data_IF_719591835216
#
_entry.id   IF_719591835216
#
_cell.length_a   1.000
_cell.length_b   1.000
_cell.length_c   1.000
_cell.angle_alpha   90.00
_cell.angle_beta   90.00
_cell.angle_gamma   90.00
#
_symmetry.space_group_name_H-M   'P 1'
#
loop_
_entity.id
_entity.type
_entity.pdbx_description
1 polymer ?
#
# COMPACT_ATOMS: atom_id res chain seq x y z
N UNK A 1 -5.98 55.52 30.16
CA UNK A 1 -5.86 54.56 29.81
C UNK A 1 -6.43 53.65 30.79
N UNK A 2 -7.69 53.00 30.13
CA UNK A 2 -8.50 51.89 30.88
C UNK A 2 -7.29 50.82 31.26
N UNK A 3 -7.58 49.93 33.16
CA UNK A 3 -6.49 49.28 33.11
C UNK A 3 -6.49 47.45 32.46
N UNK A 4 -8.02 47.52 31.87
CA UNK A 4 -7.70 46.25 31.12
C UNK A 4 -6.67 46.31 29.62
N UNK A 5 -6.77 47.72 29.11
CA UNK A 5 -5.69 47.68 28.21
C UNK A 5 -3.95 47.65 28.80
N UNK A 6 -3.73 48.27 29.76
CA UNK A 6 -2.59 48.32 30.44
C UNK A 6 -2.12 46.19 30.64
N UNK A 7 -2.55 45.95 31.24
CA UNK A 7 -2.90 44.03 31.32
C UNK A 7 -2.36 43.19 29.80
N UNK A 8 -3.18 43.71 28.66
CA UNK A 8 -3.03 43.44 27.42
C UNK A 8 -1.91 43.80 26.89
N UNK A 9 -1.33 44.90 27.37
CA UNK A 9 -0.04 45.45 26.27
C UNK A 9 1.25 44.71 27.49
N UNK A 10 0.88 44.53 28.82
CA UNK A 10 1.69 44.16 29.50
C UNK A 10 2.43 42.58 29.10
N UNK A 11 1.02 41.45 28.77
CA UNK A 11 1.19 40.21 28.24
C UNK A 11 1.42 39.98 26.38
N UNK A 12 1.60 41.12 25.98
CA UNK A 12 2.18 41.27 24.18
C UNK A 12 3.42 41.48 24.70
N UNK A 13 4.34 42.33 25.68
CA UNK A 13 5.29 42.52 26.04
C UNK A 13 6.13 41.34 26.16
N UNK A 14 5.54 40.61 27.10
CA UNK A 14 5.84 39.65 27.61
C UNK A 14 6.04 38.54 26.28
N UNK A 15 5.27 37.97 25.86
CA UNK A 15 5.50 37.44 25.00
C UNK A 15 6.37 37.82 23.85
N UNK A 16 6.78 38.81 23.08
CA UNK A 16 7.95 39.45 22.67
C UNK A 16 8.61 39.09 23.28
N UNK A 17 9.03 39.31 24.55
CA UNK A 17 10.57 38.89 25.13
C UNK A 17 10.64 37.56 25.44
N UNK A 18 9.43 36.38 25.18
CA UNK A 18 10.25 35.32 25.74
C UNK A 18 10.23 34.44 24.14
N UNK A 19 9.68 35.21 23.38
CA UNK A 19 10.02 34.75 21.54
C UNK A 19 11.41 35.22 21.13
N UNK A 20 11.57 36.62 21.70
CA UNK A 20 13.25 37.12 21.59
C UNK A 20 13.94 36.21 22.08
N UNK A 21 13.69 35.39 23.23
CA UNK A 21 14.81 34.82 24.04
C UNK A 21 15.10 33.28 23.24
N UNK A 22 13.69 32.50 22.56
CA UNK A 22 14.15 31.76 21.81
C UNK A 22 15.17 31.65 20.73
N UNK A 23 14.31 32.49 20.04
CA UNK A 23 15.40 32.93 18.78
C UNK A 23 17.34 33.12 19.28
N UNK A 24 17.60 33.76 20.02
CA UNK A 24 18.82 34.03 20.77
C UNK A 24 19.32 32.61 21.20
N UNK A 25 18.56 31.57 21.59
CA UNK A 25 18.95 30.40 21.91
C UNK A 25 19.06 29.61 20.78
N UNK A 26 18.37 29.51 19.76
CA UNK A 26 18.21 28.65 18.68
C UNK A 26 19.84 29.24 18.04
N UNK A 27 20.43 30.05 18.13
CA UNK A 27 21.63 30.87 16.91
C UNK A 27 22.59 30.35 17.67
N UNK A 28 22.97 29.06 18.12
CA UNK A 28 24.19 29.13 19.09
C UNK A 28 24.56 27.69 18.50
N UNK A 29 24.58 27.49 16.91
CA UNK A 29 25.23 25.81 16.47
C UNK A 29 26.94 25.94 17.09
N UNK A 30 27.65 24.72 16.81
CA UNK A 30 28.78 24.36 17.32
C UNK A 30 29.49 24.48 16.39
N UNK A 31 30.51 25.13 16.51
CA UNK A 31 32.16 25.75 16.06
C UNK A 31 32.97 24.47 16.26
N UNK A 32 33.45 23.50 14.67
CA UNK A 32 34.75 23.28 14.89
C UNK A 32 35.13 23.09 13.35
N UNK A 33 36.47 23.41 12.95
CA UNK A 33 36.89 22.98 11.91
C UNK A 33 37.87 21.57 11.87
N UNK A 34 38.03 20.92 11.62
CA UNK A 34 39.69 20.26 11.03
C UNK A 34 39.75 19.46 9.87
N UNK A 35 40.62 20.12 8.98
CA UNK A 35 41.57 19.54 7.72
C UNK A 35 41.33 17.93 6.57
N UNK A 36 41.75 18.55 5.85
CA UNK A 36 41.78 17.88 4.88
C UNK A 36 43.01 16.58 5.33
N UNK A 37 43.21 15.79 4.39
CA UNK A 37 44.08 14.82 3.54
C UNK A 37 43.96 14.18 2.90
N UNK A 38 44.48 14.47 1.39
CA UNK A 38 44.77 13.45 0.45
C UNK A 38 45.15 12.45 0.15
N UNK A 39 45.14 11.36 0.02
CA UNK A 39 46.29 9.89 -0.46
C UNK A 39 45.26 9.11 -1.71
N UNK A 40 46.44 9.66 -2.71
CA UNK A 40 46.21 8.31 -3.69
C UNK A 40 47.21 7.20 -3.83
N UNK A 41 46.56 6.50 -4.21
CA UNK A 41 47.55 4.74 -4.98
C UNK A 41 46.43 4.15 -5.52
N UNK A 42 46.44 3.90 -6.83
CA UNK A 42 46.93 3.26 -7.88
C UNK A 42 47.14 1.79 -7.88
N UNK A 43 46.10 0.89 -8.12
CA UNK A 43 46.87 -0.42 -8.94
C UNK A 43 45.59 -0.52 -9.89
N UNK A 44 46.54 -0.44 -11.65
CA UNK A 44 46.17 -1.09 -12.65
C UNK A 44 46.72 -2.10 -12.67
N UNK A 45 46.00 -3.48 -13.23
CA UNK A 45 46.55 -4.48 -14.44
C UNK A 45 45.21 -5.38 -14.81
N UNK A 46 45.45 -5.01 -15.87
CA UNK A 46 44.43 -5.65 -17.05
C UNK A 46 45.43 -7.03 -17.80
N UNK A 47 45.21 -8.04 -18.28
CA UNK A 47 45.27 -8.82 -18.62
C UNK A 47 44.41 -9.44 -19.24
N UNK A 48 43.58 -9.32 -20.60
CA UNK A 48 42.93 -10.17 -21.20
C UNK A 48 43.33 -10.46 -22.54
N UNK A 49 43.76 -11.92 -23.19
CA UNK A 49 43.80 -12.16 -24.21
C UNK A 49 43.94 -13.96 -24.26
N UNK A 50 43.31 -14.89 -25.16
CA UNK A 50 42.43 -14.74 -26.50
C UNK A 50 42.62 -15.94 -26.59
N UNK A 51 41.24 -16.14 -27.37
CA UNK A 51 41.06 -17.59 -28.60
C UNK A 51 41.21 -18.93 -28.14
N UNK A 52 40.60 -19.71 -28.87
CA UNK A 52 39.01 -19.49 -30.23
C UNK A 52 39.11 -21.57 -30.27
N UNK A 53 37.92 -21.47 -31.42
CA UNK A 53 37.67 -23.03 -31.57
C UNK A 53 37.07 -24.13 -30.68
N UNK A 54 35.59 -23.68 -31.71
CA UNK A 54 34.75 -24.78 -32.28
C UNK A 54 34.63 -26.16 -33.10
N UNK A 55 33.54 -26.73 -32.80
CA UNK A 55 33.19 -27.36 -33.79
C UNK A 55 31.82 -28.04 -33.93
N UNK A 56 30.80 -27.54 -34.91
CA UNK A 56 29.79 -28.18 -35.28
C UNK A 56 30.19 -29.57 -35.95
N UNK A 57 29.38 -30.29 -35.87
CA UNK A 57 28.66 -30.66 -37.05
C UNK A 57 27.17 -31.80 -36.70
N UNK A 58 26.35 -32.04 -37.61
CA UNK A 58 24.88 -32.22 -37.81
C UNK A 58 25.14 -34.06 -38.50
N UNK A 59 24.30 -35.09 -38.10
CA UNK A 59 23.44 -35.34 -39.43
C UNK A 59 22.66 -36.33 -39.14
N UNK A 60 21.33 -36.42 -39.83
CA UNK A 60 20.03 -36.75 -39.73
C UNK A 60 19.85 -38.85 -40.36
N UNK A 61 18.47 -39.02 -40.74
CA UNK A 61 18.08 -39.83 -41.43
C UNK A 61 18.11 -41.22 -40.94
N UNK A 62 17.31 -42.81 -40.74
CA UNK A 62 15.99 -42.69 -41.51
C UNK A 62 15.22 -43.54 -41.17
N UNK A 63 13.79 -43.80 -41.55
CA UNK A 63 12.66 -44.57 -41.42
C UNK A 63 12.45 -46.23 -40.87
N UNK A 64 11.55 -47.10 -40.22
CA UNK A 64 10.44 -47.37 -40.87
C UNK A 64 10.64 -48.78 -40.37
N UNK A 65 8.92 -49.61 -39.40
CA UNK A 65 8.05 -50.45 -40.54
C UNK A 65 7.42 -50.55 -39.34
N UNK A 66 5.90 -51.12 -39.99
CA UNK A 66 4.50 -51.40 -39.27
C UNK A 66 4.68 -52.88 -39.05
N UNK A 67 4.03 -53.23 -38.45
CA UNK A 67 3.11 -54.25 -38.40
C UNK A 67 1.69 -54.11 -37.86
N UNK A 68 0.63 -54.96 -38.84
CA UNK A 68 -0.14 -54.94 -38.56
C UNK A 68 -1.02 -56.50 -37.96
N UNK A 69 -2.19 -57.25 -37.36
CA UNK A 69 -2.36 -57.53 -36.53
C UNK A 69 -2.41 -59.14 -36.38
N UNK A 70 -2.91 -59.73 -35.27
CA UNK A 70 -3.46 -61.05 -34.99
C UNK A 70 -2.93 -61.42 -33.22
N UNK A 71 -4.02 -61.83 -32.30
CA UNK A 71 -5.02 -62.71 -32.26
C UNK A 71 -5.66 -62.41 -30.75
N UNK A 72 -7.25 -62.55 -30.76
CA UNK A 72 -7.61 -62.61 -29.51
C UNK A 72 -7.74 -63.96 -28.97
N UNK A 73 -7.54 -64.15 -27.46
CA UNK A 73 -8.06 -65.43 -26.88
C UNK A 73 -7.92 -65.10 -25.75
N UNK A 74 -9.42 -65.20 -24.81
CA UNK A 74 -9.60 -64.48 -23.90
C UNK A 74 -9.13 -64.88 -22.10
N UNK A 75 -9.53 -63.51 -21.76
CA UNK A 75 -9.62 -64.13 -20.06
C UNK A 75 -10.82 -62.65 -19.42
N UNK A 76 -11.64 -63.24 -19.44
CA UNK A 76 -12.75 -62.55 -18.83
C UNK A 76 -12.07 -61.86 -17.45
N UNK A 77 -11.52 -61.09 -17.15
CA UNK A 77 -11.12 -60.62 -16.04
C UNK A 77 -12.20 -59.16 -15.63
N UNK A 78 -13.26 -59.37 -14.46
CA UNK A 78 -13.97 -58.00 -14.24
C UNK A 78 -12.86 -57.15 -13.54
N UNK A 79 -12.49 -56.42 -14.48
CA UNK A 79 -11.50 -55.05 -13.81
C UNK A 79 -12.86 -54.35 -13.33
N UNK A 80 -12.86 -54.32 -11.97
CA UNK A 80 -14.16 -53.66 -11.18
C UNK A 80 -13.07 -51.93 -11.54
N UNK A 81 -13.38 -51.23 -12.09
CA UNK A 81 -12.91 -49.35 -12.32
C UNK A 81 -13.52 -49.07 -10.88
N UNK A 82 -12.90 -48.92 -10.05
CA UNK A 82 -13.26 -48.26 -9.08
C UNK A 82 -13.47 -47.10 -9.40
N UNK A 83 -14.11 -46.14 -10.21
CA UNK A 83 -13.91 -45.51 -10.06
C UNK A 83 -14.04 -44.36 -8.85
N UNK A 84 -12.52 -43.76 -8.70
CA UNK A 84 -12.28 -42.61 -7.88
C UNK A 84 -13.08 -41.52 -8.11
N UNK A 85 -14.34 -41.30 -6.75
CA UNK A 85 -15.03 -40.47 -6.81
C UNK A 85 -13.99 -39.33 -6.23
N UNK A 86 -14.20 -38.21 -7.55
CA UNK A 86 -12.86 -36.97 -7.45
C UNK A 86 -13.63 -36.12 -6.81
N UNK A 87 -13.03 -36.11 -5.06
CA UNK A 87 -13.25 -35.15 -4.37
C UNK A 87 -13.41 -33.88 -4.96
N UNK A 88 -14.76 -33.39 -4.41
CA UNK A 88 -14.76 -32.00 -4.48
C UNK A 88 -14.10 -31.24 -4.69
N UNK A 89 -12.99 -30.51 -5.74
CA UNK A 89 -12.26 -29.40 -5.46
C UNK A 89 -13.42 -28.32 -5.02
N UNK A 90 -13.07 -27.87 -3.97
CA UNK A 90 -13.28 -26.95 -3.07
C UNK A 90 -12.67 -25.71 -3.42
N UNK A 91 -13.01 -24.37 -3.95
CA UNK A 91 -12.79 -23.16 -4.46
C UNK A 91 -12.04 -22.61 -3.42
N UNK A 92 -10.87 -22.42 -4.03
CA UNK A 92 -9.69 -21.61 -3.26
C UNK A 92 -10.14 -20.51 -2.74
N UNK A 93 -9.92 -19.94 -2.00
CA UNK A 93 -10.35 -18.70 -1.31
C UNK A 93 -10.11 -17.49 -2.24
N UNK A 94 -10.86 -16.39 -1.82
CA UNK A 94 -10.64 -15.07 -2.45
C UNK A 94 -9.83 -14.58 -2.09
N UNK A 95 -8.25 -13.99 -2.42
CA UNK A 95 -7.33 -13.23 -1.61
C UNK A 95 -7.14 -11.68 -2.00
N UNK A 96 -7.83 -10.89 -1.38
CA UNK A 96 -7.49 -9.60 -0.86
C UNK A 96 -6.22 -9.19 -0.18
N UNK A 97 -5.23 -8.52 -1.00
CA UNK A 97 -4.42 -7.80 -0.77
C UNK A 97 -4.05 -6.07 -0.47
N UNK A 98 -3.09 -5.90 0.60
CA UNK A 98 -3.58 -4.41 0.73
C UNK A 98 -1.77 -4.19 1.26
N UNK A 99 -1.71 -2.89 0.59
CA UNK A 99 -0.24 -2.24 0.85
C UNK A 99 -0.63 -0.34 1.55
N UNK A 100 0.51 -0.05 1.50
CA UNK A 100 0.12 1.28 2.50
C UNK A 100 0.39 1.96 1.58
N UNK A 101 1.49 3.42 1.56
CA UNK A 101 1.55 4.32 1.00
C UNK A 101 2.57 4.26 -0.30
N UNK A 102 2.35 4.79 -0.99
CA UNK A 102 3.64 4.78 -2.40
C UNK A 102 3.64 6.62 -2.93
N UNK A 103 4.34 6.85 -3.66
CA UNK A 103 4.94 7.91 -3.85
C UNK A 103 5.43 8.00 -5.35
N UNK A 104 4.82 8.48 -6.30
CA UNK A 104 5.76 8.18 -7.96
C UNK A 104 6.09 9.69 -7.99
N UNK A 105 6.23 10.80 -6.95
CA UNK A 105 6.37 11.94 -7.17
C UNK A 105 7.99 12.00 -8.39
N UNK A 106 8.41 12.87 -9.50
CA UNK A 106 9.10 13.06 -10.41
C UNK A 106 10.74 13.07 -9.58
N UNK A 107 10.54 13.64 -8.51
CA UNK A 107 11.77 13.78 -7.82
C UNK A 107 12.26 12.90 -6.21
N UNK A 108 11.43 12.04 -6.65
CA UNK A 108 11.25 11.02 -5.53
C UNK A 108 12.60 10.00 -5.62
N UNK A 109 12.93 9.25 -4.40
CA UNK A 109 13.70 7.85 -4.32
C UNK A 109 13.34 7.43 -5.11
N UNK A 110 11.76 6.49 -5.20
CA UNK A 110 11.54 5.83 -5.44
C UNK A 110 11.60 5.79 -6.99
N UNK A 111 11.17 6.91 -7.94
CA UNK A 111 11.50 7.04 -8.77
C UNK A 111 12.78 7.15 -9.68
N UNK A 112 13.96 7.45 -8.98
CA UNK A 112 15.27 7.69 -8.95
C UNK A 112 15.28 6.67 -9.20
N UNK A 113 14.94 5.34 -7.90
CA UNK A 113 15.74 4.18 -8.32
C UNK A 113 15.14 3.29 -9.32
N UNK A 114 13.89 3.68 -9.78
CA UNK A 114 13.05 2.98 -10.66
C UNK A 114 14.24 3.09 -12.02
N UNK A 115 14.26 4.13 -12.17
CA UNK A 115 14.69 4.83 -13.48
C UNK A 115 16.18 4.39 -13.59
N UNK A 116 17.06 4.24 -12.86
CA UNK A 116 18.53 4.16 -12.83
C UNK A 116 18.56 2.64 -12.75
N UNK A 117 17.57 1.43 -11.69
CA UNK A 117 18.24 0.57 -11.85
C UNK A 117 17.60 -0.20 -13.36
N UNK A 118 16.50 0.39 -14.01
CA UNK A 118 16.01 0.10 -15.29
C UNK A 118 15.42 -1.32 -16.03
N UNK A 119 14.79 -2.13 -14.53
CA UNK A 119 14.36 -3.41 -14.48
C UNK A 119 13.05 -3.40 -14.50
N UNK A 120 12.01 -2.66 -14.83
CA UNK A 120 10.56 -2.52 -14.08
C UNK A 120 10.46 -2.27 -12.86
N UNK A 121 9.69 -3.00 -12.19
CA UNK A 121 9.64 -3.19 -10.52
C UNK A 121 10.21 -3.69 -10.50
N UNK A 122 11.13 -4.67 -10.26
CA UNK A 122 12.03 -5.82 -9.76
C UNK A 122 13.21 -5.38 -9.91
N UNK A 123 13.37 -3.71 -10.11
CA UNK A 123 14.45 -2.76 -9.82
C UNK A 123 13.77 -2.27 -8.38
N UNK A 124 13.23 -2.30 -7.88
CA UNK A 124 12.60 -1.61 -7.05
C UNK A 124 11.31 -2.43 -5.65
N UNK A 125 11.07 -3.71 -5.81
CA UNK A 125 10.60 -4.51 -5.20
C UNK A 125 10.86 -5.92 -5.46
N UNK A 126 11.27 -6.46 -4.06
CA UNK A 126 11.61 -8.29 -4.37
C UNK A 126 10.55 -8.73 -5.33
N UNK A 127 11.19 -9.85 -6.13
CA UNK A 127 10.52 -10.30 -6.87
C UNK A 127 9.56 -11.55 -6.56
N UNK A 128 9.68 -12.34 -5.10
CA UNK A 128 8.57 -12.76 -4.27
C UNK A 128 7.36 -11.71 -3.32
N UNK A 129 7.88 -10.69 -3.29
CA UNK A 129 6.62 -9.84 -3.30
C UNK A 129 5.54 -9.19 -4.02
N UNK A 130 6.55 -9.12 -5.47
CA UNK A 130 5.82 -9.14 -6.88
C UNK A 130 5.01 -10.05 -6.76
N UNK A 131 5.18 -11.52 -6.95
CA UNK A 131 4.66 -12.62 -7.34
C UNK A 131 3.61 -12.64 -6.26
N UNK A 132 3.75 -12.55 -4.72
CA UNK A 132 2.64 -12.24 -3.88
C UNK A 132 1.30 -11.27 -4.10
N UNK A 133 1.85 -9.97 -4.86
CA UNK A 133 1.27 -9.02 -4.99
C UNK A 133 0.03 -9.61 -6.41
N UNK A 134 0.75 -10.33 -7.09
CA UNK A 134 0.35 -10.66 -8.52
C UNK A 134 -0.82 -11.28 -8.68
N UNK A 135 -0.66 -12.60 -7.46
CA UNK A 135 -1.56 -13.96 -6.76
C UNK A 135 -2.28 -13.60 -5.90
N UNK A 136 -3.12 -12.00 -5.18
CA UNK A 136 -3.87 -11.39 -4.91
C UNK A 136 -4.75 -11.67 -6.17
N UNK A 137 -6.47 -11.49 -5.54
CA UNK A 137 -7.53 -11.27 -6.59
C UNK A 137 -7.63 -9.95 -6.97
N UNK A 138 -7.63 -8.85 -5.72
CA UNK A 138 -7.52 -7.53 -5.63
C UNK A 138 -6.92 -6.97 -4.92
N UNK A 139 -5.66 -6.61 -5.63
CA UNK A 139 -4.52 -5.81 -4.85
C UNK A 139 -5.02 -4.36 -4.49
N UNK A 140 -4.94 -3.92 -3.51
CA UNK A 140 -5.23 -2.54 -3.14
C UNK A 140 -4.13 -1.23 -2.48
N UNK A 141 -3.91 -0.31 -2.11
CA UNK A 141 -2.90 0.77 -1.89
C UNK A 141 -3.54 2.00 -1.98
N UNK A 142 -2.28 3.27 -1.45
CA UNK A 142 -2.74 3.93 -0.89
C UNK A 142 -1.87 4.88 -2.04
N UNK A 143 -2.26 6.02 -2.92
CA UNK A 143 -1.79 7.10 -4.10
C UNK A 143 -1.90 7.73 -3.40
N UNK A 144 -0.73 8.07 -3.15
CA UNK A 144 -0.45 9.68 -2.20
C UNK A 144 0.18 10.57 -3.03
N UNK A 145 -0.37 10.83 -4.61
CA UNK A 145 0.09 12.26 -5.11
C UNK A 145 -0.76 11.99 -6.34
N UNK A 146 -0.20 12.79 -7.13
CA UNK A 146 -0.72 13.63 -8.34
C UNK A 146 -0.45 12.87 -9.91
N UNK A 147 -1.34 12.20 -10.73
CA UNK A 147 -0.48 12.10 -12.25
C UNK A 147 -1.72 13.50 -12.96
N UNK A 148 -0.10 14.19 -13.37
CA UNK A 148 -0.76 15.79 -14.18
C UNK A 148 0.79 16.00 -14.51
N UNK A 149 0.68 16.83 -16.12
CA UNK A 149 1.29 17.82 -16.52
C UNK A 149 1.30 19.49 -16.28
N UNK A 150 0.00 19.37 -15.59
CA UNK A 150 -0.79 20.44 -15.34
C UNK A 150 -1.10 20.99 -14.06
N UNK A 151 -1.68 21.91 -13.63
CA UNK A 151 -1.68 22.51 -12.04
C UNK A 151 -0.59 23.38 -11.91
N UNK A 152 -0.95 24.08 -10.85
CA UNK A 152 0.52 24.73 -9.74
C UNK A 152 0.12 24.05 -8.80
N UNK A 153 1.55 24.38 -8.14
CA UNK A 153 1.77 23.79 -6.77
C UNK A 153 1.32 24.74 -5.88
N UNK A 154 0.68 24.03 -4.87
CA UNK A 154 0.18 24.66 -3.69
C UNK A 154 1.52 25.26 -2.93
N UNK A 155 1.51 26.20 -2.75
CA UNK A 155 2.88 27.06 -2.47
C UNK A 155 2.93 27.01 -0.93
N UNK A 156 2.30 27.13 0.09
CA UNK A 156 2.15 26.66 1.40
C UNK A 156 2.20 25.60 2.06
N UNK A 157 1.90 24.58 1.09
CA UNK A 157 2.24 23.21 1.67
C UNK A 157 4.04 22.38 1.52
N UNK A 158 4.46 22.15 2.39
CA UNK A 158 5.34 21.56 2.73
C UNK A 158 5.76 20.54 2.04
N UNK A 159 5.41 19.59 1.58
CA UNK A 159 5.54 18.71 0.81
C UNK A 159 4.04 18.28 -0.73
N UNK A 160 4.49 18.49 -1.82
CA UNK A 160 3.88 18.17 -3.15
C UNK A 160 4.30 17.20 -3.90
N UNK A 161 3.50 16.14 -4.03
CA UNK A 161 3.71 15.15 -4.92
C UNK A 161 2.88 14.94 -6.41
N UNK A 162 3.99 15.18 -7.69
CA UNK A 162 3.08 14.63 -8.57
C UNK A 162 4.21 13.75 -9.59
N UNK A 163 3.01 13.15 -9.97
CA UNK A 163 4.22 12.04 -11.13
C UNK A 163 3.44 12.59 -12.35
N UNK A 164 4.31 12.11 -13.59
CA UNK A 164 4.12 12.24 -14.83
C UNK A 164 2.76 11.13 -15.40
N UNK A 165 1.60 11.09 -15.84
CA UNK A 165 1.31 10.67 -16.28
C UNK A 165 1.20 8.80 -16.59
N UNK A 166 2.43 9.16 -17.40
CA UNK A 166 2.69 7.68 -17.87
C UNK A 166 3.53 6.96 -16.65
N UNK A 167 4.13 7.36 -15.20
CA UNK A 167 4.26 6.25 -14.31
C UNK A 167 2.78 5.39 -13.85
N UNK A 168 1.48 5.70 -14.26
CA UNK A 168 0.37 4.50 -14.07
C UNK A 168 1.03 3.61 -14.82
N UNK A 169 1.79 3.16 -15.19
CA UNK A 169 1.93 2.40 -16.07
C UNK A 169 3.24 1.40 -14.30
N UNK A 170 3.65 1.92 -13.91
CA UNK A 170 3.98 1.15 -12.65
C UNK A 170 3.29 0.12 -11.72
N UNK A 171 1.82 0.93 -11.38
CA UNK A 171 0.97 0.61 -10.94
C UNK A 171 0.18 -1.24 -11.55
N UNK A 172 0.19 -1.10 -13.10
CA UNK A 172 0.16 -2.04 -13.50
C UNK A 172 1.40 -3.08 -13.61
N UNK A 173 2.95 -2.86 -13.28
CA UNK A 173 3.77 -3.62 -13.11
C UNK A 173 3.80 -4.49 -11.88
N UNK A 174 3.20 -3.63 -10.97
CA UNK A 174 2.86 -4.05 -9.49
C UNK A 174 1.63 -4.68 -9.09
N UNK A 175 0.83 -5.06 -10.25
CA UNK A 175 -0.62 -5.58 -10.37
C UNK A 175 -2.05 -5.01 -9.37
N UNK A 176 -1.56 -3.92 -9.38
CA UNK A 176 -2.86 -2.99 -8.50
C UNK A 176 -3.66 -3.31 -9.43
N UNK A 177 -5.19 -3.13 -8.48
CA UNK A 177 -6.46 -2.93 -9.27
C UNK A 177 -6.90 -1.97 -9.02
N UNK A 178 -7.09 -1.21 -7.53
CA UNK A 178 -7.71 -0.05 -6.84
C UNK A 178 -6.67 0.45 -5.95
N UNK A 179 -6.92 1.99 -6.30
CA UNK A 179 -5.83 2.72 -5.08
C UNK A 179 -7.28 3.65 -4.35
N UNK A 180 -6.43 4.26 -3.24
CA UNK A 180 -7.35 4.63 -2.18
C UNK A 180 -6.41 6.39 -2.70
N UNK A 181 -7.57 7.75 -3.29
CA UNK A 181 -7.08 9.33 -3.40
C UNK A 181 -7.51 9.89 -2.10
N UNK A 182 -8.19 9.21 -1.28
CA UNK A 182 -8.69 9.88 -0.12
C UNK A 182 -6.86 10.12 0.81
N UNK A 183 -6.50 11.09 1.13
CA UNK A 183 -5.60 11.42 1.42
C UNK A 183 -4.98 13.64 0.72
N UNK A 184 -4.38 14.09 2.28
CA UNK A 184 -3.65 15.02 1.81
C UNK A 184 -3.15 15.35 1.01
N UNK A 185 -2.56 14.95 0.06
CA UNK A 185 -2.00 14.47 -1.53
C UNK A 185 -2.37 15.01 -2.82
N UNK A 186 -3.90 14.43 -2.64
CA UNK A 186 -4.43 14.11 -4.26
C UNK A 186 -4.72 15.38 -4.93
N UNK A 187 -4.97 17.09 -4.35
CA UNK A 187 -4.81 18.37 -4.36
C UNK A 187 -3.79 19.04 -4.61
N UNK A 188 -1.96 18.57 -4.60
CA UNK A 188 -1.01 19.16 -4.04
C UNK A 188 -0.63 20.17 -5.27
N UNK A 189 -1.34 19.69 -6.66
CA UNK A 189 -1.33 20.92 -7.83
C UNK A 189 -2.68 21.54 -8.36
N UNK A 190 -3.57 21.09 -7.42
CA UNK A 190 -4.72 21.91 -7.65
C UNK A 190 -5.72 20.64 -8.38
N UNK A 191 -7.03 21.48 -8.97
CA UNK A 191 -8.48 20.83 -9.25
C UNK A 191 -7.72 19.88 -10.39
N UNK A 192 -7.10 20.86 -11.49
CA UNK A 192 -6.67 20.13 -12.92
C UNK A 192 -6.05 19.07 -13.03
N UNK A 193 -4.80 19.20 -11.78
CA UNK A 193 -3.88 17.70 -11.02
C UNK A 193 -4.62 16.34 -10.71
N UNK A 194 -6.06 17.04 -10.02
CA UNK A 194 -6.45 15.88 -9.58
C UNK A 194 -7.80 15.33 -10.99
N UNK A 195 -8.18 16.63 -11.71
CA UNK A 195 -9.17 15.83 -12.80
C UNK A 195 -8.10 14.45 -13.44
N UNK A 196 -6.81 15.29 -13.86
CA UNK A 196 -5.66 14.69 -14.73
C UNK A 196 -5.53 13.23 -14.32
N UNK A 197 -5.56 13.02 -12.69
CA UNK A 197 -5.02 11.61 -11.90
C UNK A 197 -6.54 11.12 -11.95
N UNK A 198 -7.54 11.38 -11.72
CA UNK A 198 -8.78 10.32 -12.36
C UNK A 198 -8.53 9.90 -13.72
N UNK A 199 -8.91 10.43 -15.20
CA UNK A 199 -8.37 10.14 -16.30
C UNK A 199 -7.45 9.18 -16.33
N UNK A 200 -6.37 9.54 -15.66
CA UNK A 200 -5.17 8.98 -16.06
C UNK A 200 -5.00 7.25 -15.56
N UNK A 201 -5.98 7.05 -14.03
CA UNK A 201 -6.01 5.89 -13.92
C UNK A 201 -7.31 4.91 -14.56
N UNK A 202 -8.69 5.59 -14.85
CA UNK A 202 -9.34 5.47 -15.96
C UNK A 202 -9.18 4.80 -16.87
N UNK A 203 -8.01 5.73 -18.05
CA UNK A 203 -7.14 5.30 -18.85
C UNK A 203 -6.53 4.07 -18.70
N UNK A 204 -5.68 3.76 -17.89
CA UNK A 204 -5.03 2.75 -17.19
C UNK A 204 -5.90 1.42 -16.65
N UNK A 205 -7.26 1.70 -16.34
CA UNK A 205 -8.12 0.35 -15.68
C UNK A 205 -8.14 0.61 -14.75
N UNK A 206 -7.58 1.28 -13.93
CA UNK A 206 -7.03 0.99 -12.24
C UNK A 206 -8.37 1.56 -11.64
N UNK A 207 -8.94 1.11 -10.83
CA UNK A 207 -10.10 1.78 -9.97
C UNK A 207 -9.56 2.48 -9.09
N UNK A 208 -10.47 3.78 -8.45
CA UNK A 208 -10.35 4.36 -7.31
C UNK A 208 -11.63 5.08 -6.18
N UNK A 209 -11.14 4.67 -5.61
CA UNK A 209 -12.44 5.31 -4.05
C UNK A 209 -11.60 6.28 -3.34
N UNK A 210 -12.32 7.10 -2.57
CA UNK A 210 -12.56 7.93 -1.81
C UNK A 210 -11.88 9.55 -2.28
N UNK A 211 -12.55 9.85 -3.74
CA UNK A 211 -12.03 11.00 -4.53
C UNK A 211 -13.13 10.77 -5.70
N UNK A 212 -13.64 12.34 -5.93
CA UNK A 212 -14.44 11.92 -7.29
C UNK A 212 -14.34 13.62 -8.04
N UNK A 213 -14.77 13.77 -8.94
CA UNK A 213 -15.52 14.84 -9.33
C UNK A 213 -16.59 16.17 -8.85
N UNK A 214 -17.28 15.00 -7.70
CA UNK A 214 -17.88 15.57 -6.85
C UNK A 214 -18.16 14.46 -5.90
N UNK A 215 -19.27 14.73 -4.64
CA UNK A 215 -19.50 14.09 -3.26
C UNK A 215 -20.14 12.86 -3.75
N UNK A 216 -20.84 12.87 -4.82
CA UNK A 216 -21.70 11.27 -4.93
C UNK A 216 -20.34 10.63 -5.29
N UNK A 217 -19.86 10.87 -6.54
CA UNK A 217 -18.77 9.88 -6.66
C UNK A 217 -17.47 9.87 -5.69
N UNK A 218 -17.13 10.73 -5.22
CA UNK A 218 -16.36 10.74 -4.09
C UNK A 218 -16.69 9.36 -3.36
N UNK A 219 -17.89 9.67 -2.75
CA UNK A 219 -18.37 8.72 -1.55
C UNK A 219 -18.73 7.51 -2.19
N UNK A 220 -18.97 6.96 -3.29
CA UNK A 220 -19.56 5.94 -3.78
C UNK A 220 -18.93 4.79 -3.48
N UNK A 221 -18.87 3.71 -3.09
CA UNK A 221 -18.16 2.44 -3.51
C UNK A 221 -18.01 1.91 -4.41
N UNK A 222 -16.71 0.81 -4.48
CA UNK A 222 -16.54 0.34 -5.90
C UNK A 222 -16.53 -0.84 -5.55
N UNK A 223 -17.32 -1.97 -6.72
CA UNK A 223 -17.49 -3.06 -6.20
C UNK A 223 -16.70 -4.34 -7.24
N UNK A 224 -16.24 -5.18 -6.76
CA UNK A 224 -15.74 -6.73 -7.56
C UNK A 224 -16.46 -7.43 -7.44
N UNK A 225 -17.32 -8.35 -8.55
CA UNK A 225 -17.73 -9.75 -7.82
C UNK A 225 -16.46 -10.61 -8.40
N UNK A 226 -16.08 -11.45 -7.74
CA UNK A 226 -15.21 -12.47 -8.02
C UNK A 226 -16.24 -13.87 -7.39
N UNK A 227 -16.44 -15.01 -8.53
CA UNK A 227 -16.94 -16.06 -8.78
C UNK A 227 -18.75 -15.54 -7.68
N UNK A 228 -19.12 -15.79 -6.60
CA UNK A 228 -20.40 -15.62 -5.74
C UNK A 228 -20.59 -14.20 -5.12
N UNK A 229 -19.14 -14.28 -4.97
CA UNK A 229 -19.45 -13.25 -3.88
C UNK A 229 -18.70 -11.86 -4.31
N UNK A 230 -19.38 -10.91 -4.02
CA UNK A 230 -19.33 -9.07 -3.90
C UNK A 230 -18.59 -8.81 -2.84
N UNK A 231 -17.66 -8.27 -3.30
CA UNK A 231 -16.51 -7.45 -2.63
C UNK A 231 -16.59 -5.62 -2.71
N UNK A 232 -17.04 -4.93 -1.73
CA UNK A 232 -17.09 -3.63 -1.95
C UNK A 232 -16.04 -2.43 -1.22
N UNK A 233 -15.41 -1.30 -1.59
CA UNK A 233 -14.63 -0.95 -1.49
C UNK A 233 -15.06 0.32 -0.76
N UNK A 234 -14.54 1.02 -0.10
CA UNK A 234 -14.79 2.51 0.82
C UNK A 234 -13.72 3.22 0.99
N UNK A 235 -13.56 4.54 0.33
CA UNK A 235 -12.12 5.28 1.36
C UNK A 235 -12.37 6.57 2.07
N UNK A 236 -11.76 7.11 3.00
CA UNK A 236 -11.89 8.24 3.56
C UNK A 236 -10.44 9.31 3.88
N UNK A 237 -10.64 10.07 4.23
CA UNK A 237 -9.78 11.07 4.65
C UNK A 237 -9.41 11.37 6.03
N UNK A 238 -9.18 11.27 7.45
CA UNK A 238 -8.80 12.58 8.29
C UNK A 238 -8.12 13.15 8.06
N UNK A 239 -7.00 13.48 7.21
CA UNK A 239 -6.27 14.57 6.84
C UNK A 239 -6.55 14.76 5.72
N UNK A 240 -7.00 16.05 5.62
CA UNK A 240 -7.32 17.09 4.62
C UNK A 240 -6.66 18.33 4.28
N UNK A 241 -6.12 18.68 3.88
CA UNK A 241 -4.78 19.92 4.22
C UNK A 241 -5.82 21.11 4.30
N UNK A 242 -7.13 21.69 3.43
CA UNK A 242 -8.04 22.66 3.16
C UNK A 242 -9.30 22.39 3.02
N UNK A 243 -10.33 23.17 3.94
CA UNK A 243 -11.63 23.08 3.57
C UNK A 243 -11.90 22.38 2.12
N UNK A 244 -11.44 23.07 1.10
CA UNK A 244 -12.18 23.40 0.08
C UNK A 244 -11.11 22.18 -1.14
N UNK A 245 -10.64 21.21 -0.35
CA UNK A 245 -10.34 19.77 -0.95
C UNK A 245 -11.11 18.52 -0.25
N UNK A 246 -11.99 18.83 0.55
CA UNK A 246 -13.20 18.33 0.44
C UNK A 246 -13.99 18.43 -1.29
N UNK A 247 -14.60 17.00 -1.71
CA UNK A 247 -15.70 16.75 -2.76
C UNK A 247 -16.74 17.72 -2.05
N UNK A 248 -17.51 18.64 -2.86
CA UNK A 248 -19.21 19.02 -2.88
C UNK A 248 -19.81 18.85 -4.35
N UNK A 249 -21.14 18.90 -3.82
CA UNK A 249 -21.85 19.19 -5.58
C UNK A 249 -21.19 19.57 -6.71
N UNK A 250 -20.53 20.67 -6.59
CA UNK A 250 -20.16 21.62 -7.90
C UNK A 250 -18.72 21.14 -7.73
N UNK A 251 -17.93 20.90 -6.67
CA UNK A 251 -16.34 20.76 -6.43
C UNK A 251 -15.57 19.64 -6.37
N UNK A 252 -14.96 19.08 -7.51
CA UNK A 252 -13.65 17.91 -7.10
C UNK A 252 -13.46 17.80 -6.11
N UNK A 253 -12.96 16.94 -5.03
CA UNK A 253 -12.11 17.19 -4.11
C UNK A 253 -12.18 15.28 -3.72
N UNK A 254 -12.01 15.34 -2.33
CA UNK A 254 -11.56 13.73 -1.39
C UNK A 254 -13.04 13.87 -0.80
N UNK A 255 -13.22 12.70 -0.27
CA UNK A 255 -14.11 12.21 1.10
C UNK A 255 -13.68 12.51 2.39
N UNK A 256 -13.83 13.22 3.13
CA UNK A 256 -13.16 13.35 4.01
C UNK A 256 -14.02 12.76 5.71
N UNK A 257 -13.40 12.66 6.79
CA UNK A 257 -14.55 12.08 8.34
C UNK A 257 -13.79 11.91 9.04
N UNK A 258 -13.08 13.25 9.27
CA UNK A 258 -13.44 14.51 10.94
C UNK A 258 -14.85 14.34 11.25
N UNK A 259 -15.74 14.23 10.68
CA UNK A 259 -16.66 13.87 11.04
C UNK A 259 -17.32 12.41 10.41
N UNK A 260 -17.20 11.18 10.78
CA UNK A 260 -17.48 10.09 10.51
C UNK A 260 -18.88 9.67 9.50
N UNK A 261 -19.94 10.89 9.87
CA UNK A 261 -21.44 10.11 9.04
C UNK A 261 -21.40 9.69 7.87
N UNK A 262 -20.75 10.99 6.98
CA UNK A 262 -20.74 10.63 5.39
C UNK A 262 -20.24 9.32 5.21
N UNK A 263 -18.73 8.89 5.22
CA UNK A 263 -18.19 7.61 5.60
C UNK A 263 -19.08 6.58 6.19
N UNK A 264 -19.70 6.25 6.72
CA UNK A 264 -20.78 6.06 7.53
C UNK A 264 -21.71 5.43 6.57
N UNK A 265 -22.05 6.45 6.13
CA UNK A 265 -23.14 6.39 4.70
C UNK A 265 -22.69 5.62 3.65
N UNK A 266 -21.31 6.04 3.32
CA UNK A 266 -20.59 5.17 2.50
C UNK A 266 -21.21 3.59 2.60
N UNK A 267 -20.31 3.04 3.89
CA UNK A 267 -20.37 1.99 4.27
C UNK A 267 -21.74 1.38 4.23
N UNK A 268 -22.33 2.03 5.01
CA UNK A 268 -24.09 0.94 4.82
C UNK A 268 -24.43 0.62 3.40
N UNK A 269 -24.42 1.46 2.74
CA UNK A 269 -24.41 1.55 0.85
C UNK A 269 -23.71 -0.12 0.48
N UNK A 270 -22.09 0.26 0.64
CA UNK A 270 -21.51 -1.08 0.34
C UNK A 270 -21.92 -2.12 1.01
N UNK A 271 -22.03 -2.23 1.80
CA UNK A 271 -23.09 -3.37 2.67
C UNK A 271 -24.67 -3.81 2.57
N UNK A 272 -25.16 -3.05 2.21
CA UNK A 272 -26.54 -3.03 1.40
C UNK A 272 -26.25 -4.00 0.02
N UNK A 273 -25.32 -3.99 -0.68
CA UNK A 273 -24.65 -4.16 -1.78
C UNK A 273 -23.68 -5.24 -2.12
N UNK A 274 -23.42 -5.69 -0.74
CA UNK A 274 -22.10 -6.51 -1.01
C UNK A 274 -21.83 -7.51 -0.01
N UNK A 275 -21.25 -8.88 -0.46
CA UNK A 275 -21.07 -9.43 0.67
C UNK A 275 -19.96 -9.33 2.32
N UNK A 276 -18.60 -8.89 1.86
CA UNK A 276 -17.52 -8.20 1.96
C UNK A 276 -17.44 -6.79 2.26
N UNK A 277 -17.06 -5.92 2.60
CA UNK A 277 -16.69 -4.51 3.05
C UNK A 277 -15.55 -4.23 3.51
N UNK A 278 -15.08 -3.37 2.54
CA UNK A 278 -13.23 -2.70 3.18
C UNK A 278 -13.46 -1.12 3.31
N UNK A 279 -13.07 -1.02 4.54
CA UNK A 279 -13.02 0.49 4.90
C UNK A 279 -11.49 0.98 4.87
N UNK A 280 -10.87 1.27 3.67
CA UNK A 280 -9.83 2.06 3.77
C UNK A 280 -9.70 3.42 4.12
N UNK A 281 -8.66 3.93 5.36
CA UNK A 281 -8.80 4.64 5.56
C UNK A 281 -7.67 6.03 6.01
N UNK A 282 -7.46 6.70 5.97
CA UNK A 282 -6.11 7.80 5.97
C UNK A 282 -5.80 8.66 7.05
N UNK A 283 -5.27 8.46 7.93
CA UNK A 283 -5.96 8.68 9.63
C UNK A 283 -4.77 8.39 10.14
N UNK A 284 -4.41 9.14 11.65
CA UNK A 284 -3.68 9.22 12.61
C UNK A 284 -2.42 10.33 12.56
N UNK A 285 -1.17 10.27 13.34
CA UNK A 285 -0.04 10.95 13.07
C UNK A 285 0.79 10.65 12.67
N UNK A 286 1.53 11.18 12.11
CA UNK A 286 2.41 11.03 11.29
C UNK A 286 3.73 10.14 12.27
N UNK A 287 4.08 9.27 11.86
CA UNK A 287 5.95 8.93 12.39
C UNK A 287 5.90 8.42 13.84
N UNK A 288 4.73 8.19 14.20
CA UNK A 288 4.36 7.03 15.22
C UNK A 288 3.58 5.95 15.10
N UNK A 289 4.18 5.26 16.53
CA UNK A 289 3.21 3.65 16.45
C UNK A 289 2.48 3.79 17.59
N UNK A 290 2.45 4.79 17.69
CA UNK A 290 0.90 4.89 19.02
C UNK A 290 0.04 5.40 18.07
N UNK A 291 -1.20 4.73 18.77
CA UNK A 291 -2.71 4.71 18.26
C UNK A 291 -3.07 6.20 18.62
N UNK A 292 -3.77 6.87 18.06
CA UNK A 292 -4.63 7.77 18.71
C UNK A 292 -6.17 7.10 19.00
N UNK A 293 -6.48 7.89 20.18
CA UNK A 293 -7.89 7.06 20.42
C UNK A 293 -9.28 7.21 19.63
N UNK A 294 -8.74 8.64 19.00
CA UNK A 294 -9.82 8.82 17.53
C UNK A 294 -9.89 7.65 16.56
N UNK A 295 -8.67 7.18 16.43
CA UNK A 295 -8.61 5.97 15.21
C UNK A 295 -9.05 4.81 15.67
N UNK A 296 -9.33 4.68 16.73
CA UNK A 296 -9.25 2.92 17.69
C UNK A 296 -11.42 3.22 17.39
N UNK A 297 -11.51 4.64 18.11
CA UNK A 297 -13.38 4.51 18.24
C UNK A 297 -14.10 5.04 16.71
N UNK A 298 -13.34 5.33 15.67
CA UNK A 298 -13.62 5.52 13.97
C UNK A 298 -13.95 4.55 13.62
N UNK A 299 -12.60 3.31 14.12
CA UNK A 299 -12.14 1.64 13.11
C UNK A 299 -13.71 1.06 13.66
N UNK A 300 -14.04 1.00 14.77
CA UNK A 300 -15.12 0.45 15.35
C UNK A 300 -16.60 1.29 14.86
N UNK A 301 -16.77 2.08 14.86
CA UNK A 301 -17.56 2.50 14.34
C UNK A 301 -18.30 2.21 12.79
N UNK A 302 -16.97 2.68 11.75
CA UNK A 302 -16.64 1.51 10.89
C UNK A 302 -17.32 -0.17 10.71
N UNK A 303 -16.61 -0.85 11.53
CA UNK A 303 -17.28 -2.22 11.85
C UNK A 303 -18.72 -2.37 12.13
N UNK A 304 -19.57 -1.28 13.04
CA UNK A 304 -20.37 -1.42 13.91
C UNK A 304 -21.56 -1.11 12.67
N UNK A 305 -21.06 -0.09 11.44
CA UNK A 305 -21.65 0.71 10.14
C UNK A 305 -21.84 -0.76 9.26
N UNK A 306 -21.17 -1.65 9.33
CA UNK A 306 -21.24 -3.02 8.37
C UNK A 306 -19.81 -3.44 7.30
N UNK A 307 -18.48 -2.09 7.39
CA UNK A 307 -17.09 -2.87 6.98
C UNK A 307 -16.82 -3.86 8.03
N UNK A 308 -16.07 -5.10 7.20
CA UNK A 308 -16.09 -6.46 7.15
C UNK A 308 -14.36 -6.07 7.74
N UNK A 309 -13.81 -5.18 6.94
CA UNK A 309 -12.47 -4.98 7.32
C UNK A 309 -12.08 -3.38 7.56
N UNK A 310 -11.25 -2.79 8.71
CA UNK A 310 -10.75 -1.48 7.70
C UNK A 310 -9.01 -1.36 8.42
N UNK A 311 -8.98 -1.09 6.89
CA UNK A 311 -7.07 -0.94 6.44
C UNK A 311 -6.93 0.74 6.90
N UNK A 312 -6.35 1.14 7.41
CA UNK A 312 -5.35 2.22 7.54
C UNK A 312 -3.48 2.77 6.74
N UNK A 313 -4.13 3.75 6.51
CA UNK A 313 -2.39 4.60 6.02
C UNK A 313 -2.56 5.96 6.45
N UNK A 314 -1.21 6.48 6.15
CA UNK A 314 -0.96 8.27 6.33
C UNK A 314 0.51 8.11 7.60
N UNK A 315 0.19 7.40 8.77
CA UNK A 315 1.11 7.53 9.75
C UNK A 315 3.04 7.37 9.10
N UNK A 316 3.03 6.55 7.91
CA UNK A 316 4.25 6.48 7.53
C UNK A 316 5.15 5.45 7.89
N UNK A 317 4.17 4.49 8.99
CA UNK A 317 5.03 3.77 9.85
C UNK A 317 3.88 2.42 10.17
N UNK A 318 4.38 1.21 10.23
CA UNK A 318 3.10 0.05 10.70
C UNK A 318 2.52 1.28 11.90
N UNK A 319 1.46 0.76 12.16
CA UNK A 319 0.64 0.69 13.39
C UNK A 319 -0.04 -0.94 13.89
N UNK A 320 -0.21 -1.05 15.10
CA UNK A 320 -0.87 -2.26 15.58
C UNK A 320 -1.93 -2.73 14.25
N UNK A 321 -2.70 -3.89 14.96
CA UNK A 321 -3.91 -5.11 14.14
C UNK A 321 -4.63 -4.94 15.62
N UNK A 322 -5.72 -5.04 15.38
CA UNK A 322 -7.06 -5.51 16.35
C UNK A 322 -7.73 -6.08 15.57
N UNK A 323 -8.76 -7.47 16.52
CA UNK A 323 -10.01 -7.45 16.20
C UNK A 323 -11.06 -6.87 16.63
N UNK A 324 -12.00 -6.64 16.38
CA UNK A 324 -13.51 -6.22 17.32
C UNK A 324 -14.80 -6.77 16.38
N UNK A 325 -15.20 -7.33 17.24
CA UNK A 325 -16.17 -8.63 16.47
C UNK A 325 -15.73 -9.46 15.56
N UNK A 326 -14.57 -10.09 15.80
CA UNK A 326 -14.02 -11.36 14.67
C UNK A 326 -13.71 -10.65 13.36
N UNK A 327 -13.33 -9.20 13.21
CA UNK A 327 -13.04 -8.23 12.13
C UNK A 327 -12.17 -7.87 12.27
N UNK A 328 -11.04 -7.52 11.46
CA UNK A 328 -9.84 -7.64 11.36
C UNK A 328 -9.80 -5.61 11.13
N UNK A 329 -8.90 -5.01 11.54
CA UNK A 329 -8.71 -3.45 11.83
C UNK A 329 -6.79 -3.18 11.95
N UNK A 330 -6.22 -3.08 10.58
CA UNK A 330 -4.57 -2.82 10.46
C UNK A 330 -4.73 -1.59 10.80
N UNK A 331 -4.19 -0.38 11.59
CA UNK A 331 -4.26 0.92 11.51
C UNK A 331 -3.51 1.59 11.03
N UNK A 332 -2.43 1.06 9.91
CA UNK A 332 -1.32 1.73 9.31
C UNK A 332 -0.63 0.36 8.62
N UNK A 333 -0.39 0.14 7.26
CA UNK A 333 0.64 -0.59 6.92
C UNK A 333 1.93 0.03 6.57
N UNK A 334 1.85 1.33 6.92
CA UNK A 334 3.27 2.08 7.05
C UNK A 334 3.61 2.30 5.16
N UNK A 335 4.89 2.81 4.97
CA UNK A 335 4.88 3.17 3.99
C UNK A 335 5.54 1.78 2.78
N UNK A 336 4.67 1.69 1.54
CA UNK A 336 5.39 0.35 0.71
C UNK A 336 6.25 0.52 0.04
N UNK A 337 5.66 1.73 -0.59
CA UNK A 337 6.94 2.38 -1.66
C UNK A 337 7.57 3.96 -1.75
N UNK A 338 7.55 4.37 -0.84
CA UNK A 338 7.54 6.17 -0.66
C UNK A 338 8.68 7.03 -0.43
N UNK A 339 9.37 6.29 0.24
CA UNK A 339 10.45 6.97 0.62
C UNK A 339 12.30 6.44 0.66
N UNK A 340 13.17 6.57 1.12
CA UNK A 340 14.79 5.98 0.80
C UNK A 340 14.96 5.39 2.45
N UNK A 341 14.30 5.75 3.56
CA UNK A 341 14.20 5.28 5.12
C UNK A 341 14.41 3.87 5.19
N UNK A 342 15.03 3.10 5.95
CA UNK A 342 14.96 2.01 5.83
C UNK A 342 13.86 1.94 7.49
N UNK A 343 12.74 1.18 6.94
CA UNK A 343 11.28 0.77 7.87
C UNK A 343 10.89 0.21 7.63
N UNK A 344 10.11 -0.91 8.71
CA UNK A 344 9.00 -2.05 8.51
C UNK A 344 8.25 -1.17 7.84
N UNK A 345 7.19 -2.35 6.64
CA UNK A 345 6.51 -2.35 6.08
C UNK A 345 5.41 -3.61 6.29
N UNK A 346 4.05 -3.56 5.68
CA UNK A 346 3.63 -4.64 5.65
C UNK A 346 2.84 -4.90 3.92
N UNK A 347 2.79 -6.03 3.33
CA UNK A 347 1.34 -6.72 2.51
C UNK A 347 0.71 -7.30 2.97
N UNK A 348 -0.50 -6.65 3.72
CA UNK A 348 -1.56 -7.50 4.42
C UNK A 348 -2.72 -8.47 3.41
N UNK A 349 -2.54 -9.92 3.99
CA UNK A 349 -3.58 -10.53 3.06
C UNK A 349 -4.88 -10.96 3.77
N UNK A 350 -5.94 -10.70 3.20
CA UNK A 350 -7.22 -11.14 3.54
C UNK A 350 -7.75 -12.33 2.77
N UNK A 351 -8.09 -13.45 3.31
CA UNK A 351 -8.53 -14.80 2.43
C UNK A 351 -9.95 -15.03 2.97
N UNK A 352 -11.07 -14.70 1.48
CA UNK A 352 -12.44 -15.09 1.93
C UNK A 352 -12.84 -16.80 1.81
N UNK A 353 -12.90 -17.67 2.58
CA UNK A 353 -12.98 -18.82 2.76
C UNK A 353 -13.89 -19.19 1.89
N UNK A 354 -14.33 -20.55 1.42
CA UNK A 354 -15.69 -20.80 0.86
C UNK A 354 -16.60 -21.01 2.06
N UNK A 355 -16.19 -21.50 3.13
CA UNK A 355 -16.48 -21.62 4.37
C UNK A 355 -17.42 -20.38 5.17
N UNK A 356 -17.09 -19.37 4.55
CA UNK A 356 -17.34 -17.81 4.57
C UNK A 356 -16.46 -17.36 5.96
N UNK A 357 -15.34 -18.14 6.68
CA UNK A 357 -14.45 -17.55 8.12
C UNK A 357 -13.55 -17.13 6.72
N UNK A 358 -13.07 -15.93 7.62
CA UNK A 358 -11.88 -15.00 7.19
C UNK A 358 -10.53 -15.49 7.99
N UNK A 359 -9.51 -15.76 7.22
CA UNK A 359 -8.09 -15.35 7.30
C UNK A 359 -7.58 -14.43 7.17
N UNK A 360 -6.59 -13.59 8.27
CA UNK A 360 -5.54 -12.70 7.87
C UNK A 360 -4.27 -12.79 7.64
N UNK A 361 -3.35 -12.80 7.00
CA UNK A 361 -2.04 -12.73 7.01
C UNK A 361 -1.43 -11.56 6.74
N UNK A 362 -0.20 -11.21 7.56
CA UNK A 362 0.76 -9.98 7.32
C UNK A 362 1.84 -10.58 6.63
N UNK A 363 2.44 -10.58 5.61
CA UNK A 363 3.49 -10.29 5.00
C UNK A 363 4.42 -9.41 5.52
N UNK A 364 5.91 -10.05 6.06
CA UNK A 364 6.49 -8.83 6.77
C UNK A 364 7.67 -8.62 5.91
N UNK A 365 7.30 -7.46 5.60
CA UNK A 365 8.15 -6.43 4.52
C UNK A 365 8.85 -5.61 5.09
N UNK A 366 10.01 -5.14 4.19
CA UNK A 366 11.14 -3.66 4.58
C UNK A 366 11.10 -2.77 3.59
N UNK A 367 11.13 -1.56 4.00
CA UNK A 367 11.84 -0.51 3.08
C UNK A 367 13.17 -0.74 3.22
N UNK A 368 14.18 -0.01 2.32
CA UNK A 368 15.57 -0.36 2.81
C UNK A 368 16.40 0.35 0.99
N UNK A 369 16.43 1.87 1.24
CA UNK A 369 17.36 3.01 0.00
C UNK A 369 16.52 2.89 -1.09
N UNK A 370 15.23 2.73 -0.57
CA UNK A 370 13.95 2.60 -1.91
C UNK A 370 13.40 1.41 -2.41
N UNK A 371 14.14 0.32 -1.73
CA UNK A 371 13.88 -0.87 -1.99
C UNK A 371 13.31 -1.57 -1.54
N UNK A 372 11.93 -2.08 -1.67
CA UNK A 372 11.00 -2.89 -0.91
C UNK A 372 11.18 -4.14 -1.18
N UNK A 373 11.50 -5.31 0.18
CA UNK A 373 11.44 -6.76 0.29
C UNK A 373 10.46 -7.16 1.42
N UNK A 374 10.37 -8.79 0.79
CA UNK A 374 9.90 -9.51 1.60
C UNK A 374 11.16 -9.85 2.89
N UNK A 375 11.15 -9.76 4.11
CA UNK A 375 11.74 -10.40 5.63
C UNK A 375 11.37 -11.78 5.13
N UNK A 376 12.60 -12.53 4.83
CA UNK A 376 12.34 -14.09 4.40
C UNK A 376 13.25 -14.98 5.47
N UNK A 377 14.56 -14.18 5.87
CA UNK A 377 15.18 -14.53 7.19
C UNK A 377 14.61 -15.31 8.04
N UNK A 378 14.68 -15.85 8.75
CA UNK A 378 13.25 -16.53 10.15
C UNK A 378 13.52 -15.93 10.85
N UNK A 379 15.27 -15.52 11.46
CA UNK A 379 15.08 -14.86 12.70
C UNK A 379 14.68 -13.18 12.46
N UNK A 380 14.73 -12.52 11.71
CA UNK A 380 14.09 -11.48 10.74
C UNK A 380 12.70 -11.08 11.32
N UNK A 381 12.39 -12.69 10.64
CA UNK A 381 10.66 -12.68 10.70
C UNK A 381 10.45 -12.58 12.53
N UNK A 382 10.61 -13.47 12.82
CA UNK A 382 10.22 -13.56 14.43
C UNK A 382 10.55 -12.37 15.07
N UNK A 383 11.21 -11.93 14.95
CA UNK A 383 11.45 -10.27 15.57
C UNK A 383 10.83 -8.80 15.12
N UNK A 384 10.58 -8.98 13.45
CA UNK A 384 9.19 -8.01 13.04
C UNK A 384 7.90 -8.62 13.94
N UNK A 385 7.70 -10.03 13.58
CA UNK A 385 5.99 -10.29 14.35
C UNK A 385 6.06 -10.24 15.58
N UNK A 386 7.46 -9.96 16.57
CA UNK A 386 7.21 -9.79 18.20
C UNK A 386 7.12 -8.39 17.74
N UNK A 387 7.50 -7.23 17.01
CA UNK A 387 7.75 -6.00 17.20
C UNK A 387 5.42 -5.52 16.79
N UNK A 388 5.68 -6.75 15.83
CA UNK A 388 4.18 -6.08 15.41
C UNK A 388 2.80 -6.79 16.70
N UNK A 389 3.31 -7.77 17.84
CA UNK A 389 2.45 -8.39 18.54
C UNK A 389 2.73 -7.34 19.60
N UNK A 390 3.63 -6.33 19.66
CA UNK A 390 3.96 -5.20 20.69
C UNK A 390 3.02 -3.83 20.35
N UNK A 391 2.58 -3.65 19.29
CA UNK A 391 2.44 -2.52 19.11
C UNK A 391 0.74 -2.93 18.39
N UNK A 392 0.00 -3.84 18.58
CA UNK A 392 -0.76 -4.93 18.59
C UNK A 392 -1.94 -4.60 19.95
N UNK A 393 -2.81 -5.26 19.67
CA UNK A 393 -3.90 -4.76 20.06
C UNK A 393 -4.50 -6.29 20.73
N UNK A 394 -4.25 -7.63 21.17
CA UNK A 394 -4.59 -8.76 21.60
C UNK A 394 -4.90 -9.71 20.92
N UNK A 395 -3.79 -9.74 19.50
CA UNK A 395 -3.55 -10.65 19.04
C UNK A 395 -2.53 -11.47 18.84
N UNK A 396 -1.79 -12.24 18.22
CA UNK A 396 -0.69 -13.26 18.05
C UNK A 396 -0.31 -13.58 16.55
N UNK A 397 1.00 -13.70 15.77
CA UNK A 397 1.23 -14.13 14.60
C UNK A 397 2.04 -15.25 15.00
N UNK A 398 1.42 -16.15 13.83
CA UNK A 398 2.25 -17.46 13.72
C UNK A 398 3.50 -17.57 13.06
N UNK A 399 4.62 -18.45 12.54
CA UNK A 399 5.44 -17.85 11.80
C UNK A 399 5.48 -17.81 10.17
N UNK A 400 4.05 -18.28 9.96
CA UNK A 400 3.56 -17.64 8.17
C UNK A 400 3.02 -16.41 8.38
N UNK A 401 3.09 -15.68 9.40
CA UNK A 401 2.18 -14.14 9.76
C UNK A 401 0.74 -14.50 10.26
N UNK A 402 -0.05 -15.33 9.84
CA UNK A 402 -1.03 -15.46 10.09
C UNK A 402 -1.65 -14.74 11.36
N UNK A 403 -2.70 -13.82 11.48
CA UNK A 403 -3.34 -13.33 12.54
C UNK A 403 -4.34 -13.96 13.45
N UNK A 404 -3.76 -13.97 14.75
CA UNK A 404 -4.98 -14.70 15.60
C UNK A 404 -5.76 -13.47 17.00
N UNK A 405 -6.96 -13.63 16.93
CA UNK A 405 -7.22 -12.90 18.64
C UNK A 405 -6.33 -13.81 19.43
N UNK A 406 -5.87 -13.15 20.43
CA UNK A 406 -5.60 -13.38 22.27
C UNK A 406 -6.82 -13.65 22.73
N UNK A 407 -7.24 -15.19 23.05
CA UNK A 407 -8.08 -15.83 24.02
C UNK A 407 -7.78 -14.99 25.36
#
# INVERSE_FOLDING_TARGET
>A
MNRKLKIVLLVQVAILLVLLLVVLISNKGPTSNVSDDLDKENIIDNINDDSSKTNDINFEDEYGQAKDPEDNTGENGEELTQEEEEEPILPEPIVLAFAGDINFDENSKPIARYDRENKGILGAISEDLVEEMNNADIFMLNNEFAYSTRGSRIQEKSYTFRANPKRVDILKEMGVDIVSLANNHALDYGVDALLDTFTTLEEAGIDYVGAGVNIDRAKAPIYYTINDTTIAYVAASRVIYAMDWYASDTRPGMIGTYDPALFVESIKEAKENSDFVVAYVHWGKENTHELLDYQINMAKIYIDAGADAVIGCHPHVMQGIEFYKGKPIAYSLGNYWFNSSKRESGLLKIYLNPDKSTDVQLLPVMNDSAYTYQITEQKKKEDYYKFMENISYGVKFDKEGFVTEKQ
#
